data_IF_447413539835
#
_entry.id   IF_447413539835
#
_cell.length_a   1.000
_cell.length_b   1.000
_cell.length_c   1.000
_cell.angle_alpha   90.00
_cell.angle_beta   90.00
_cell.angle_gamma   90.00
#
_symmetry.space_group_name_H-M   'P 1'
#
loop_
_entity.id
_entity.type
_entity.pdbx_description
1 polymer ?
#
# COMPACT_ATOMS: atom_id res chain seq x y z
N UNK A 1 -51.71 29.56 -42.70
CA UNK A 1 -50.89 29.79 -41.35
C UNK A 1 -50.20 28.94 -40.98
N UNK A 2 -48.97 29.96 -40.51
CA UNK A 2 -47.54 29.34 -40.57
C UNK A 2 -47.48 29.26 -38.92
N UNK A 3 -47.58 28.01 -38.46
CA UNK A 3 -46.47 27.96 -36.93
C UNK A 3 -45.63 28.20 -36.94
N UNK A 4 -45.30 28.96 -35.94
CA UNK A 4 -44.04 29.70 -35.29
C UNK A 4 -44.01 28.81 -33.99
N UNK A 5 -42.56 27.75 -34.41
CA UNK A 5 -42.30 27.22 -33.27
C UNK A 5 -41.09 27.73 -32.51
N UNK A 6 -41.14 28.55 -30.77
CA UNK A 6 -40.48 28.82 -30.73
C UNK A 6 -39.46 27.68 -29.27
N UNK A 7 -38.47 27.96 -29.95
CA UNK A 7 -37.47 27.04 -29.14
C UNK A 7 -36.94 27.65 -27.98
N UNK A 8 -37.17 27.61 -26.37
CA UNK A 8 -36.77 27.73 -25.33
C UNK A 8 -35.83 27.50 -24.94
N UNK A 9 -34.21 28.30 -25.41
CA UNK A 9 -33.21 27.28 -24.96
C UNK A 9 -33.18 27.68 -22.81
N UNK A 10 -33.59 26.89 -22.35
CA UNK A 10 -32.76 26.93 -21.10
C UNK A 10 -31.78 26.93 -20.65
N UNK A 11 -30.89 28.09 -20.40
CA UNK A 11 -29.52 28.16 -19.71
C UNK A 11 -29.40 27.28 -18.64
N UNK A 12 -29.10 26.35 -18.23
CA UNK A 12 -28.72 25.55 -17.46
C UNK A 12 -27.50 26.75 -16.71
N UNK A 13 -27.97 27.51 -16.00
CA UNK A 13 -26.51 28.19 -15.10
C UNK A 13 -26.05 27.58 -14.29
N UNK A 14 -25.09 26.48 -14.51
CA UNK A 14 -24.27 25.83 -13.80
C UNK A 14 -23.53 27.18 -12.96
N UNK A 15 -23.92 27.09 -11.76
CA UNK A 15 -23.32 28.26 -10.54
C UNK A 15 -22.13 27.37 -10.35
N UNK A 16 -20.93 28.28 -10.56
CA UNK A 16 -19.65 27.58 -9.82
C UNK A 16 -19.64 27.28 -8.56
N UNK A 17 -19.24 26.16 -8.68
CA UNK A 17 -18.67 25.61 -7.21
C UNK A 17 -18.17 26.39 -6.70
N UNK A 18 -18.79 27.09 -5.78
CA UNK A 18 -17.70 27.46 -4.24
C UNK A 18 -16.37 26.89 -4.25
N UNK A 19 -15.35 27.74 -4.65
CA UNK A 19 -13.95 27.14 -4.53
C UNK A 19 -14.09 26.53 -3.01
N UNK A 20 -13.61 25.42 -2.40
CA UNK A 20 -13.66 24.91 -1.18
C UNK A 20 -12.79 25.43 -0.43
N UNK A 21 -12.61 26.48 0.64
CA UNK A 21 -10.67 26.91 1.46
C UNK A 21 -11.34 26.52 2.35
N UNK A 22 -10.37 25.45 3.08
CA UNK A 22 -9.98 24.60 4.63
C UNK A 22 -9.17 25.55 4.94
N UNK A 23 -8.66 26.00 6.35
CA UNK A 23 -7.87 26.37 7.37
C UNK A 23 -8.19 25.52 8.52
N UNK A 24 -6.48 24.65 8.57
CA UNK A 24 -5.94 23.91 10.05
C UNK A 24 -5.34 24.83 10.53
N UNK A 25 -6.13 25.17 11.72
CA UNK A 25 -5.64 26.33 12.90
C UNK A 25 -5.00 25.98 13.91
N UNK A 26 -3.46 26.64 14.58
CA UNK A 26 -2.88 26.63 15.43
C UNK A 26 -2.44 25.03 15.36
N UNK A 27 -2.08 24.48 14.73
CA UNK A 27 -1.62 22.96 14.49
C UNK A 27 -0.28 22.86 14.21
N UNK A 28 0.48 21.56 14.98
CA UNK A 28 1.89 21.29 14.92
C UNK A 28 1.83 20.01 13.31
N UNK A 29 2.88 21.08 12.63
CA UNK A 29 2.81 20.68 11.22
C UNK A 29 4.25 19.67 10.93
N UNK A 30 4.29 18.13 10.83
CA UNK A 30 4.74 17.14 10.54
C UNK A 30 5.17 17.24 9.19
N UNK A 31 5.87 18.24 8.31
CA UNK A 31 5.89 17.99 6.60
C UNK A 31 6.39 17.00 6.07
N UNK A 32 7.20 16.38 6.72
CA UNK A 32 8.00 14.80 6.01
C UNK A 32 9.27 15.38 4.63
N UNK A 33 9.75 16.80 4.96
CA UNK A 33 10.78 17.46 4.42
C UNK A 33 11.95 16.87 4.67
N UNK A 34 11.92 16.89 6.37
CA UNK A 34 12.63 16.34 7.57
C UNK A 34 12.33 16.20 8.29
N UNK A 35 13.26 15.59 9.62
CA UNK A 35 12.52 15.06 10.83
C UNK A 35 12.48 16.65 11.57
N UNK A 36 11.12 17.11 11.78
CA UNK A 36 11.01 18.08 12.42
C UNK A 36 9.22 18.25 12.75
N UNK A 37 9.05 18.99 13.97
CA UNK A 37 7.77 19.94 13.89
C UNK A 37 7.70 21.11 13.91
N UNK A 38 6.99 21.59 13.41
CA UNK A 38 6.66 23.45 13.02
C UNK A 38 5.58 22.90 14.16
N UNK A 39 5.51 23.87 15.13
CA UNK A 39 4.43 24.31 15.82
C UNK A 39 4.00 25.59 15.31
N UNK A 40 2.86 25.56 16.39
CA UNK A 40 1.63 26.68 15.74
C UNK A 40 1.47 26.91 14.60
N UNK A 41 1.13 26.28 14.05
CA UNK A 41 0.98 26.89 12.10
C UNK A 41 -0.32 26.45 11.81
N UNK A 42 -0.76 27.53 10.88
CA UNK A 42 -1.72 27.57 9.88
C UNK A 42 -1.56 27.14 8.54
N UNK A 43 -2.68 25.78 8.39
CA UNK A 43 -2.34 25.63 6.88
C UNK A 43 -3.75 25.98 6.06
N UNK A 44 -3.52 26.50 5.52
CA UNK A 44 -4.73 26.67 4.40
C UNK A 44 -4.73 26.19 3.11
N UNK A 45 -5.58 25.44 2.83
CA UNK A 45 -6.01 24.39 1.59
C UNK A 45 -7.45 25.29 0.55
N UNK A 46 -7.12 25.03 -0.94
CA UNK A 46 -7.77 25.31 -1.55
C UNK A 46 -7.63 24.73 -2.53
N UNK A 47 -8.79 24.14 -3.39
CA UNK A 47 -9.65 23.68 -3.98
C UNK A 47 -8.49 22.22 -4.24
N UNK A 48 -8.44 21.70 -2.98
CA UNK A 48 -7.33 20.42 -2.96
C UNK A 48 -5.65 20.53 -2.75
N UNK A 49 -5.41 22.28 -3.03
CA UNK A 49 -4.02 22.11 -3.03
C UNK A 49 -3.55 23.34 -2.14
N UNK A 50 -2.65 23.17 -1.17
CA UNK A 50 -1.65 23.51 0.03
C UNK A 50 -1.70 25.12 -0.50
N UNK A 51 -2.35 26.09 -0.41
CA UNK A 51 -2.10 27.12 -0.59
C UNK A 51 -0.91 28.32 0.18
N UNK A 52 -1.28 28.21 1.51
CA UNK A 52 -0.73 28.69 2.80
C UNK A 52 -0.37 27.93 3.90
N UNK A 53 1.09 28.45 3.96
CA UNK A 53 1.80 27.61 5.32
C UNK A 53 2.34 28.74 6.22
N UNK A 54 2.35 28.43 7.31
CA UNK A 54 2.57 29.72 8.23
C UNK A 54 2.09 30.23 9.76
N UNK A 55 3.42 30.82 10.60
CA UNK A 55 2.75 30.87 12.03
C UNK A 55 1.07 31.32 12.00
N UNK A 56 0.20 30.81 13.14
CA UNK A 56 -0.76 31.36 13.29
C UNK A 56 -1.33 32.57 13.55
N UNK A 57 -0.30 33.26 14.87
CA UNK A 57 -0.71 34.68 14.43
C UNK A 57 -0.04 35.51 13.00
N UNK A 58 0.14 35.31 12.48
CA UNK A 58 0.46 35.91 10.96
C UNK A 58 -0.26 35.70 9.94
N UNK A 59 -0.46 34.56 9.85
CA UNK A 59 -1.25 33.98 8.52
C UNK A 59 -2.29 34.80 8.81
N UNK A 60 -3.05 35.17 7.85
CA UNK A 60 -4.61 35.75 7.67
C UNK A 60 -5.24 34.86 6.59
N UNK A 61 -6.25 34.32 7.81
CA UNK A 61 -7.41 33.48 6.97
C UNK A 61 -8.52 33.85 6.19
N UNK A 62 -8.68 33.74 5.00
CA UNK A 62 -9.35 33.84 3.94
C UNK A 62 -11.01 34.26 4.96
N UNK A 63 -12.13 35.29 4.28
CA UNK A 63 -13.42 34.75 4.77
C UNK A 63 -14.01 34.24 4.02
N UNK A 64 -14.70 33.10 4.83
CA UNK A 64 -15.32 32.21 4.19
C UNK A 64 -14.69 30.53 4.54
N UNK A 65 -13.22 30.74 5.13
CA UNK A 65 -12.88 29.73 4.90
C UNK A 65 -13.41 29.02 5.90
N UNK A 66 -13.58 27.18 5.82
CA UNK A 66 -14.34 26.10 7.17
C UNK A 66 -12.55 26.13 7.86
N UNK A 67 -12.71 26.64 9.25
CA UNK A 67 -12.01 26.95 10.04
C UNK A 67 -12.10 25.45 10.84
N UNK A 68 -10.78 24.53 10.90
CA UNK A 68 -10.56 23.57 11.78
C UNK A 68 -10.11 23.83 12.91
N UNK A 69 -10.54 23.73 14.29
CA UNK A 69 -9.63 24.22 14.93
C UNK A 69 -8.58 22.97 15.15
N UNK A 70 -7.39 23.10 15.01
CA UNK A 70 -6.55 22.27 15.47
C UNK A 70 -5.35 22.18 16.28
N UNK A 71 -5.81 23.31 17.80
CA UNK A 71 -4.96 23.08 18.87
C UNK A 71 -4.13 22.23 19.30
N UNK A 72 -2.68 21.67 19.45
CA UNK A 72 -2.47 20.49 19.82
C UNK A 72 -2.47 19.16 19.69
N UNK A 73 -3.14 19.35 18.08
CA UNK A 73 -3.09 18.40 17.24
C UNK A 73 -1.71 18.46 16.28
N UNK A 74 -1.82 17.08 15.36
CA UNK A 74 -0.56 17.14 14.38
C UNK A 74 -1.15 16.82 12.70
N UNK A 75 -0.77 17.94 11.76
CA UNK A 75 -0.62 17.03 10.87
C UNK A 75 0.67 16.60 9.86
N UNK A 76 -0.23 15.89 9.20
CA UNK A 76 1.02 15.00 8.28
C UNK A 76 0.09 14.53 6.88
N UNK A 77 1.33 14.49 6.09
CA UNK A 77 0.78 13.72 4.86
C UNK A 77 0.04 12.75 4.86
N UNK A 78 -0.73 12.50 4.14
CA UNK A 78 -1.89 11.37 3.97
C UNK A 78 -0.98 10.09 3.46
N UNK A 79 -1.37 8.94 4.35
CA UNK A 79 -0.63 7.55 3.74
C UNK A 79 -0.68 7.19 2.80
N UNK A 80 0.64 6.37 2.54
CA UNK A 80 0.50 5.67 1.18
C UNK A 80 1.05 3.86 1.75
N UNK A 81 -0.52 3.29 0.76
CA UNK A 81 -0.16 1.83 1.16
C UNK A 81 0.32 1.36 -0.55
N UNK A 82 1.55 1.07 -0.33
CA UNK A 82 2.13 0.42 -1.33
C UNK A 82 1.83 -1.43 -1.73
N UNK A 83 1.09 -1.65 -1.18
CA UNK A 83 0.97 -3.33 -1.40
C UNK A 83 -0.11 -3.26 -1.11
N UNK A 84 -1.93 -2.99 -1.90
CA UNK A 84 -3.13 -3.80 -1.75
C UNK A 84 -3.17 -4.63 -2.70
N UNK A 85 -4.65 -5.61 -2.27
CA UNK A 85 -5.44 -5.79 -3.63
C UNK A 85 -6.91 -5.41 -2.99
N UNK A 86 -7.51 -5.46 -3.82
CA UNK A 86 -9.11 -4.96 -3.55
C UNK A 86 -9.74 -6.49 -4.44
N UNK A 87 -11.23 -6.78 -3.74
CA UNK A 87 -11.92 -7.71 -3.72
C UNK A 87 -13.03 -7.35 -5.44
N UNK A 88 -12.55 -7.31 -6.75
CA UNK A 88 -12.87 -6.86 -7.88
C UNK A 88 -13.06 -7.96 -8.94
N UNK A 89 -13.29 -9.32 -8.45
CA UNK A 89 -13.63 -10.07 -9.06
C UNK A 89 -15.23 -10.78 -9.46
N UNK A 90 -15.70 -11.62 -10.64
CA UNK A 90 -17.12 -11.87 -10.79
C UNK A 90 -17.42 -12.23 -9.76
N UNK A 91 -17.01 -12.86 -8.40
CA UNK A 91 -17.36 -13.07 -7.59
C UNK A 91 -18.32 -12.39 -6.25
N UNK A 92 -17.19 -11.08 -6.27
CA UNK A 92 -17.95 -9.76 -5.36
C UNK A 92 -18.65 -8.81 -6.11
N UNK A 93 -19.98 -8.12 -5.65
CA UNK A 93 -20.30 -6.59 -6.23
C UNK A 93 -19.40 -5.61 -6.01
N UNK A 94 -19.43 -5.09 -7.49
CA UNK A 94 -18.56 -3.20 -7.55
C UNK A 94 -18.58 -2.54 -6.22
N UNK A 95 -19.51 -2.61 -5.62
CA UNK A 95 -19.61 -1.99 -4.26
C UNK A 95 -18.75 -1.98 -3.11
N UNK A 96 -18.24 -3.27 -3.12
CA UNK A 96 -17.76 -3.52 -2.11
C UNK A 96 -16.23 -3.10 -2.37
N UNK A 97 -15.48 -2.87 -3.30
CA UNK A 97 -14.39 -2.33 -3.50
C UNK A 97 -14.70 -0.86 -3.75
N UNK A 98 -15.56 -0.07 -3.72
CA UNK A 98 -15.61 1.03 -3.32
C UNK A 98 -16.06 1.31 -1.41
N UNK A 99 -16.53 0.57 -1.07
CA UNK A 99 -16.31 0.42 0.41
C UNK A 99 -15.44 -0.31 1.10
N UNK A 100 -14.15 -1.02 0.40
CA UNK A 100 -12.89 -1.27 0.45
C UNK A 100 -12.26 0.15 0.86
N UNK A 101 -12.65 1.09 -0.56
CA UNK A 101 -11.91 2.53 -0.40
C UNK A 101 -12.51 3.10 0.57
N UNK A 102 -13.07 4.02 0.91
CA UNK A 102 -13.45 4.15 1.75
C UNK A 102 -13.31 3.93 3.26
N UNK A 103 -13.13 2.59 3.14
CA UNK A 103 -12.61 2.13 4.74
C UNK A 103 -10.99 2.28 4.88
N UNK A 104 -9.81 2.58 3.87
CA UNK A 104 -9.06 3.31 3.55
C UNK A 104 -8.71 4.55 3.82
N UNK A 105 -9.51 5.18 3.47
CA UNK A 105 -9.90 6.66 3.80
C UNK A 105 -10.13 7.14 4.87
N UNK A 106 -10.94 6.35 5.96
CA UNK A 106 -11.20 6.24 7.38
C UNK A 106 -10.34 6.07 8.21
N UNK A 107 -9.22 5.10 7.74
CA UNK A 107 -7.77 4.86 8.54
C UNK A 107 -6.97 5.55 7.99
N UNK A 108 -7.13 6.87 7.09
CA UNK A 108 -5.82 7.57 6.81
C UNK A 108 -5.06 7.67 5.59
N UNK A 109 -5.36 6.30 4.79
CA UNK A 109 -4.57 5.95 3.88
C UNK A 109 -5.30 6.94 2.11
N UNK A 110 -4.54 7.62 1.88
CA UNK A 110 -5.08 8.68 1.13
C UNK A 110 -4.63 8.31 -0.76
N UNK A 111 -3.46 7.21 -0.68
CA UNK A 111 -2.75 6.99 -1.88
C UNK A 111 -2.84 5.38 -2.00
N UNK A 112 -3.01 4.37 -3.02
CA UNK A 112 -2.48 3.12 -2.55
C UNK A 112 -2.01 2.64 -4.29
N UNK A 113 -1.26 1.32 -4.07
CA UNK A 113 -1.12 0.97 -5.18
C UNK A 113 -1.79 -0.45 -5.19
N UNK A 114 -2.10 -0.81 -6.29
CA UNK A 114 -3.07 -2.07 -6.02
C UNK A 114 -2.36 -3.04 -6.36
N UNK A 115 -2.22 -4.32 -6.26
CA UNK A 115 -0.61 -4.80 -7.18
C UNK A 115 -1.25 -6.26 -7.64
N UNK A 116 -2.43 -6.77 -8.07
CA UNK A 116 -3.17 -7.23 -9.16
C UNK A 116 -4.43 -6.32 -9.39
N UNK A 117 -3.56 -5.90 -10.89
CA UNK A 117 -4.67 -5.41 -11.71
C UNK A 117 -5.53 -5.71 -12.36
N UNK A 118 -6.74 -5.17 -12.24
CA UNK A 118 -8.00 -5.29 -13.04
C UNK A 118 -8.79 -4.09 -13.73
N UNK A 119 -9.04 -4.69 -15.00
CA UNK A 119 -9.94 -3.30 -15.83
C UNK A 119 -11.16 -2.32 -14.64
N UNK A 120 -12.12 -2.81 -13.87
CA UNK A 120 -12.83 -2.69 -13.09
C UNK A 120 -11.85 -1.74 -12.23
N UNK A 121 -10.81 -2.03 -11.73
CA UNK A 121 -9.47 -1.10 -10.96
C UNK A 121 -9.58 0.05 -11.58
N UNK A 122 -9.41 -0.12 -12.88
CA UNK A 122 -9.17 0.92 -13.27
C UNK A 122 -10.20 2.07 -13.95
N UNK A 123 -11.57 1.15 -13.45
CA UNK A 123 -12.60 2.19 -13.42
C UNK A 123 -13.07 2.89 -12.26
N UNK A 124 -12.48 2.30 -11.15
CA UNK A 124 -12.54 2.74 -10.02
C UNK A 124 -11.46 4.05 -9.58
N UNK A 125 -10.75 3.81 -10.33
CA UNK A 125 -9.03 5.01 -10.25
C UNK A 125 -9.93 6.21 -11.29
N UNK A 126 -11.06 6.27 -12.17
CA UNK A 126 -11.28 6.90 -13.15
C UNK A 126 -12.19 7.78 -12.05
N UNK A 127 -13.38 7.25 -11.32
CA UNK A 127 -14.20 7.28 -10.57
C UNK A 127 -13.62 8.05 -9.56
N UNK A 128 -12.83 7.68 -8.82
CA UNK A 128 -12.01 8.49 -7.24
C UNK A 128 -11.22 9.69 -8.01
N UNK A 129 -10.80 9.79 -9.08
CA UNK A 129 -10.10 10.82 -9.35
C UNK A 129 -11.15 11.97 -10.00
N UNK A 130 -12.03 11.41 -10.67
CA UNK A 130 -13.55 12.23 -11.05
C UNK A 130 -14.00 13.11 -9.53
N UNK A 131 -14.04 12.59 -8.56
CA UNK A 131 -14.36 12.32 -7.37
C UNK A 131 -16.20 12.04 -7.33
N UNK A 132 -16.69 11.02 -8.18
CA UNK A 132 -17.24 10.67 -8.01
C UNK A 132 -17.93 9.43 -7.33
N UNK A 133 -16.97 9.26 -6.83
CA UNK A 133 -16.76 8.42 -5.48
C UNK A 133 -15.48 8.79 -4.51
N UNK A 134 -15.58 8.48 -3.18
CA UNK A 134 -14.30 8.78 -2.51
C UNK A 134 -13.51 7.89 -2.04
N UNK A 135 -12.06 7.97 -2.63
CA UNK A 135 -11.17 6.71 -2.64
C UNK A 135 -10.19 7.68 -2.77
N UNK A 136 -8.82 6.65 -2.67
CA UNK A 136 -7.58 7.05 -1.98
C UNK A 136 -6.91 7.28 -3.73
N UNK A 137 -6.12 8.26 -4.29
CA UNK A 137 -5.55 8.51 -5.18
C UNK A 137 -4.67 6.78 -5.63
N UNK A 138 -5.49 6.37 -6.40
CA UNK A 138 -4.88 4.72 -7.22
C UNK A 138 -3.94 4.88 -8.10
N UNK A 139 -2.64 4.03 -7.79
CA UNK A 139 -1.61 3.21 -8.92
C UNK A 139 -2.07 1.93 -9.17
N UNK A 140 -2.11 1.78 -10.10
CA UNK A 140 -2.30 0.20 -10.21
C UNK A 140 -1.27 -0.69 -11.19
N UNK A 141 -0.64 -1.94 -10.90
CA UNK A 141 -0.01 -2.45 -11.35
C UNK A 141 -0.88 -3.27 -12.50
N UNK A 142 -0.33 -4.12 -13.73
CA UNK A 142 -0.80 -4.67 -14.36
C UNK A 142 -1.42 -5.94 -13.88
N UNK A 143 -2.41 -6.62 -14.31
CA UNK A 143 -3.00 -8.70 -14.05
C UNK A 143 -1.36 -8.91 -13.90
N UNK A 144 -1.22 -10.25 -13.19
CA UNK A 144 -0.06 -10.50 -12.71
C UNK A 144 0.63 -11.50 -13.85
N UNK A 145 1.70 -11.17 -14.43
CA UNK A 145 2.72 -12.43 -14.95
C UNK A 145 3.03 -13.46 -14.10
N UNK A 146 2.59 -14.36 -15.07
CA UNK A 146 3.12 -15.83 -14.57
C UNK A 146 3.27 -16.82 -15.15
N UNK A 147 4.01 -18.17 -15.09
CA UNK A 147 4.06 -18.81 -16.36
C UNK A 147 3.36 -20.64 -15.94
N UNK A 148 2.13 -20.23 -15.00
CA UNK A 148 0.89 -21.03 -14.94
C UNK A 148 -0.49 -20.12 -14.95
N UNK A 149 -1.05 -21.01 -14.66
CA UNK A 149 -2.75 -20.71 -15.12
C UNK A 149 -3.20 -20.18 -13.96
N UNK A 150 -3.56 -19.16 -13.25
CA UNK A 150 -3.84 -18.06 -12.68
C UNK A 150 -5.44 -16.93 -12.96
N UNK A 151 -5.94 -16.62 -12.14
CA UNK A 151 -6.96 -15.63 -12.35
C UNK A 151 -6.43 -14.09 -11.85
N UNK A 152 -6.82 -13.34 -12.44
CA UNK A 152 -6.16 -11.96 -12.60
C UNK A 152 -4.89 -11.96 -13.46
N UNK A 153 -4.46 -12.65 -14.20
CA UNK A 153 -2.82 -12.79 -15.08
C UNK A 153 -2.86 -13.14 -16.75
N UNK A 154 -1.74 -12.92 -16.42
CA UNK A 154 -1.22 -12.96 -18.36
C UNK A 154 -0.31 -14.23 -17.69
N UNK A 155 -0.67 -15.28 -18.56
CA UNK A 155 -0.29 -16.30 -18.31
C UNK A 155 0.63 -16.26 -19.83
N UNK A 156 2.16 -16.52 -19.51
CA UNK A 156 2.91 -16.40 -20.56
C UNK A 156 4.21 -17.06 -20.60
N UNK A 157 4.19 -18.12 -21.06
CA UNK A 157 5.42 -19.19 -21.32
C UNK A 157 6.16 -18.93 -22.55
N UNK A 158 5.82 -18.20 -23.03
CA UNK A 158 6.94 -17.03 -24.36
C UNK A 158 7.62 -16.15 -24.24
N UNK A 159 8.74 -15.98 -25.00
CA UNK A 159 9.22 -14.58 -24.73
C UNK A 159 8.18 -13.41 -25.85
N UNK A 160 7.01 -13.95 -26.58
CA UNK A 160 6.62 -13.44 -27.38
C UNK A 160 5.32 -12.87 -26.50
N UNK A 161 4.68 -14.33 -26.12
CA UNK A 161 3.65 -14.06 -25.19
C UNK A 161 3.70 -12.75 -24.25
N UNK A 162 5.09 -12.58 -23.61
CA UNK A 162 5.52 -12.27 -22.60
C UNK A 162 5.67 -10.69 -23.26
N UNK A 163 6.14 -10.15 -23.96
CA UNK A 163 6.55 -9.08 -24.78
C UNK A 163 4.55 -8.60 -25.11
N UNK A 164 3.76 -9.24 -26.06
CA UNK A 164 2.66 -8.55 -26.55
C UNK A 164 1.91 -8.38 -24.78
N UNK A 165 1.69 -9.05 -24.06
CA UNK A 165 1.47 -8.78 -22.26
C UNK A 165 1.67 -7.69 -21.75
N UNK A 166 3.09 -7.26 -22.40
CA UNK A 166 3.74 -6.18 -21.62
C UNK A 166 3.06 -4.63 -22.69
N UNK A 167 3.29 -4.60 -23.84
CA UNK A 167 2.31 -3.62 -24.63
C UNK A 167 1.36 -3.51 -24.41
N UNK A 168 0.10 -4.73 -23.98
CA UNK A 168 -1.12 -4.62 -23.94
C UNK A 168 -1.74 -3.98 -22.91
N UNK A 169 -0.44 -4.03 -21.16
CA UNK A 169 -0.81 -3.54 -19.99
C UNK A 169 -0.35 -1.94 -20.04
N UNK A 170 0.68 -1.97 -20.88
CA UNK A 170 0.72 -0.30 -20.74
C UNK A 170 0.05 0.60 -21.68
N UNK A 171 -0.77 -0.18 -22.70
CA UNK A 171 -2.18 0.75 -23.47
C UNK A 171 -3.47 0.37 -23.20
N UNK A 172 -3.39 -0.22 -21.78
CA UNK A 172 -4.57 -0.61 -20.60
C UNK A 172 -4.56 0.10 -20.05
N UNK A 173 -3.72 1.25 -19.75
CA UNK A 173 -3.01 2.16 -18.64
C UNK A 173 -2.78 1.62 -17.36
N UNK A 174 -1.90 0.61 -17.33
CA UNK A 174 -1.51 0.18 -16.04
C UNK A 174 -0.13 1.14 -15.71
N UNK A 175 0.27 1.19 -14.63
CA UNK A 175 1.35 1.86 -14.20
C UNK A 175 2.70 1.37 -13.99
N UNK A 176 2.59 -0.18 -13.53
CA UNK A 176 3.51 -1.28 -13.46
C UNK A 176 3.35 -2.24 -14.20
N UNK A 177 4.05 -3.03 -14.32
CA UNK A 177 4.39 -4.67 -14.56
C UNK A 177 4.61 -5.45 -13.06
N UNK A 178 3.59 -6.09 -13.10
CA UNK A 178 3.24 -7.17 -11.64
C UNK A 178 3.65 -8.49 -12.11
N UNK A 179 5.01 -9.44 -12.08
CA UNK A 179 5.66 -10.22 -11.77
C UNK A 179 5.45 -10.98 -10.70
N UNK A 180 5.08 -12.39 -10.88
CA UNK A 180 5.17 -13.27 -9.85
C UNK A 180 5.77 -14.77 -10.08
N UNK A 181 4.83 -15.81 -9.94
CA UNK A 181 5.95 -16.93 -9.75
C UNK A 181 6.14 -17.82 -11.04
N UNK A 182 6.53 -19.05 -11.68
CA UNK A 182 6.44 -19.83 -12.23
C UNK A 182 7.37 -19.27 -13.56
N UNK A 183 7.73 -18.11 -13.29
CA UNK A 183 8.04 -17.26 -14.96
C UNK A 183 9.73 -18.20 -15.05
N UNK A 184 9.64 -18.79 -16.48
CA UNK A 184 11.18 -19.11 -17.04
C UNK A 184 12.29 -17.85 -16.77
N UNK A 185 12.84 -18.25 -16.49
CA UNK A 185 14.15 -16.91 -17.03
C UNK A 185 14.35 -16.27 -18.21
N UNK A 186 13.94 -16.94 -19.39
CA UNK A 186 13.91 -16.20 -20.39
C UNK A 186 12.81 -15.60 -20.79
N UNK A 187 11.94 -16.08 -20.06
CA UNK A 187 10.32 -15.52 -20.36
C UNK A 187 10.64 -13.70 -19.06
N UNK A 188 11.10 -14.24 -18.56
CA UNK A 188 11.27 -13.02 -17.56
C UNK A 188 12.15 -12.09 -17.92
N UNK A 189 12.65 -12.11 -18.93
CA UNK A 189 13.62 -10.97 -19.27
C UNK A 189 13.76 -10.36 -20.20
N UNK A 190 12.50 -11.30 -21.33
CA UNK A 190 11.75 -11.01 -22.51
C UNK A 190 10.45 -9.72 -21.46
N UNK A 191 10.13 -9.76 -20.74
CA UNK A 191 9.46 -8.89 -19.55
C UNK A 191 9.86 -7.43 -19.23
N UNK A 192 11.33 -7.62 -18.62
CA UNK A 192 11.73 -6.64 -18.36
C UNK A 192 12.34 -5.76 -19.46
N UNK A 193 12.68 -6.58 -20.86
CA UNK A 193 13.31 -6.23 -21.91
C UNK A 193 11.86 -4.82 -22.21
N UNK A 194 10.96 -5.68 -22.14
CA UNK A 194 9.64 -4.91 -23.28
C UNK A 194 9.41 -4.02 -22.01
N UNK A 195 9.14 -4.12 -21.18
CA UNK A 195 8.79 -3.08 -19.88
C UNK A 195 9.95 -1.84 -19.97
N UNK A 196 10.94 -2.31 -20.06
CA UNK A 196 11.97 -0.87 -20.40
C UNK A 196 11.14 0.07 -21.77
N UNK A 197 11.54 -0.53 -22.80
CA UNK A 197 11.07 0.19 -23.74
C UNK A 197 9.57 0.63 -23.92
N UNK A 198 8.54 0.14 -23.11
CA UNK A 198 7.64 0.90 -22.33
C UNK A 198 7.13 1.80 -21.41
N UNK A 199 8.85 2.31 -21.28
CA UNK A 199 9.24 3.05 -19.50
C UNK A 199 8.40 2.80 -18.56
N UNK A 200 7.87 1.05 -18.62
CA UNK A 200 7.54 0.32 -17.14
C UNK A 200 8.26 0.18 -16.01
N UNK A 201 8.11 0.13 -15.02
CA UNK A 201 8.89 -0.32 -14.14
C UNK A 201 8.21 -1.89 -13.67
N UNK A 202 9.11 -2.81 -13.31
CA UNK A 202 8.77 -3.95 -13.16
C UNK A 202 9.13 -4.11 -11.60
N UNK A 203 8.08 -4.71 -10.75
CA UNK A 203 7.95 -4.78 -9.52
C UNK A 203 6.54 -6.16 -9.62
N UNK A 204 7.16 -6.45 -7.81
CA UNK A 204 6.34 -8.10 -7.28
C UNK A 204 7.59 -8.65 -6.85
N UNK A 205 7.14 -9.87 -7.44
CA UNK A 205 7.69 -11.44 -6.80
C UNK A 205 9.29 -11.91 -7.42
N UNK A 206 9.95 -12.16 -6.86
CA UNK A 206 11.08 -12.62 -7.39
C UNK A 206 11.38 -14.13 -6.86
N UNK A 207 10.77 -14.83 -7.33
CA UNK A 207 10.79 -16.61 -6.75
C UNK A 207 12.01 -17.29 -7.22
N UNK A 208 12.61 -17.48 -5.90
CA UNK A 208 13.91 -17.95 -5.74
C UNK A 208 14.32 -19.53 -6.47
N UNK A 209 13.08 -19.88 -7.06
CA UNK A 209 13.45 -20.90 -7.74
C UNK A 209 13.30 -20.88 -9.50
N UNK A 210 12.67 -19.94 -10.07
CA UNK A 210 13.37 -19.48 -11.23
C UNK A 210 13.94 -18.21 -11.70
N UNK A 211 13.76 -16.87 -11.11
CA UNK A 211 13.83 -15.74 -11.49
C UNK A 211 15.42 -15.90 -10.19
N UNK A 212 15.49 -15.83 -8.88
CA UNK A 212 15.58 -15.47 -7.80
C UNK A 212 16.71 -14.27 -7.81
N UNK A 213 17.00 -13.95 -6.63
CA UNK A 213 17.29 -12.38 -6.18
C UNK A 213 18.11 -11.83 -6.99
N UNK A 214 19.51 -12.22 -7.50
CA UNK A 214 20.12 -11.82 -8.74
C UNK A 214 20.23 -11.39 -9.97
N UNK A 215 19.30 -12.23 -10.59
CA UNK A 215 18.16 -11.93 -11.49
C UNK A 215 17.28 -10.54 -11.50
N UNK A 216 16.52 -10.25 -10.27
CA UNK A 216 15.77 -9.49 -9.73
C UNK A 216 16.56 -8.22 -9.61
N UNK A 217 17.39 -8.16 -9.04
CA UNK A 217 18.49 -7.00 -8.83
C UNK A 217 19.18 -6.56 -10.30
N UNK A 218 19.17 -7.87 -11.32
CA UNK A 218 20.24 -7.05 -12.44
C UNK A 218 19.15 -6.29 -13.04
N UNK A 219 17.83 -6.49 -12.83
CA UNK A 219 17.02 -5.86 -13.81
C UNK A 219 16.21 -4.56 -13.01
N UNK A 220 16.94 -4.54 -11.78
CA UNK A 220 16.38 -2.96 -10.72
C UNK A 220 14.88 -3.27 -10.63
N UNK A 221 14.23 -4.90 -10.78
CA UNK A 221 12.95 -4.36 -10.33
C UNK A 221 13.09 -4.25 -8.73
N UNK A 222 11.63 -4.00 -8.72
CA UNK A 222 11.47 -3.81 -7.25
C UNK A 222 10.61 -4.75 -6.61
N UNK A 223 11.55 -5.07 -5.73
CA UNK A 223 10.98 -6.36 -4.88
C UNK A 223 9.97 -6.34 -3.97
N UNK A 224 9.03 -7.13 -3.78
CA UNK A 224 8.02 -7.32 -2.76
C UNK A 224 8.35 -8.24 -1.81
N UNK A 225 8.05 -8.18 -0.54
CA UNK A 225 7.98 -9.46 0.48
C UNK A 225 9.61 -9.64 1.07
N UNK A 226 10.37 -9.10 0.50
CA UNK A 226 12.05 -9.50 0.73
C UNK A 226 11.43 -11.01 0.06
N UNK A 227 11.23 -11.07 -1.07
CA UNK A 227 11.09 -12.44 -1.85
C UNK A 227 12.71 -12.69 -2.16
N UNK A 228 13.37 -14.20 -1.98
CA UNK A 228 14.33 -14.67 -2.61
C UNK A 228 15.76 -14.35 -1.61
N UNK A 229 15.68 -13.58 -0.88
CA UNK A 229 16.65 -12.54 0.25
C UNK A 229 16.94 -13.76 1.21
N UNK A 230 16.35 -14.78 1.68
CA UNK A 230 16.66 -15.84 2.54
C UNK A 230 17.19 -17.26 2.19
N UNK A 231 16.79 -17.26 0.62
CA UNK A 231 17.80 -18.09 -0.23
C UNK A 231 19.17 -16.96 -0.86
N UNK A 232 19.34 -16.03 -0.83
CA UNK A 232 20.45 -15.57 -0.95
C UNK A 232 21.19 -15.82 -0.12
N UNK A 233 20.92 -15.52 1.51
CA UNK A 233 21.63 -15.74 3.14
C UNK A 233 22.12 -17.17 2.73
N UNK A 234 21.69 -18.07 1.83
CA UNK A 234 22.38 -19.73 2.31
C UNK A 234 23.72 -19.68 1.69
N UNK A 235 24.86 -20.49 2.44
CA UNK A 235 25.56 -20.84 2.00
C UNK A 235 25.43 -21.69 0.62
N UNK A 236 26.46 -21.74 -0.24
CA UNK A 236 26.68 -22.69 -1.61
C UNK A 236 26.53 -24.04 -0.67
N UNK A 237 27.37 -24.30 -0.34
CA UNK A 237 27.44 -25.29 0.73
C UNK A 237 26.02 -26.05 1.13
N UNK A 238 25.05 -25.31 1.42
CA UNK A 238 24.03 -25.70 2.14
C UNK A 238 23.12 -26.83 1.08
N UNK A 239 22.46 -27.68 2.06
CA UNK A 239 21.57 -29.02 1.75
C UNK A 239 20.16 -28.66 0.90
N UNK A 240 19.57 -27.34 1.07
CA UNK A 240 18.62 -27.01 0.85
C UNK A 240 18.83 -25.90 -0.04
N UNK A 241 20.29 -25.16 -1.01
CA UNK A 241 20.24 -24.29 -1.78
C UNK A 241 19.38 -24.83 -3.05
N UNK A 242 18.86 -23.71 -3.44
CA UNK A 242 18.26 -23.87 -4.77
C UNK A 242 16.93 -24.65 -4.51
N UNK A 243 16.34 -25.00 -3.14
CA UNK A 243 15.54 -25.92 -3.05
C UNK A 243 14.15 -24.75 -2.26
N UNK A 244 14.65 -23.57 -1.86
CA UNK A 244 13.28 -23.03 -0.64
C UNK A 244 13.04 -22.07 -1.63
N UNK A 245 12.24 -21.87 -1.57
CA UNK A 245 10.89 -20.45 -1.61
C UNK A 245 10.58 -19.31 -0.62
N UNK A 246 11.11 -18.33 -0.38
CA UNK A 246 10.13 -17.80 0.34
C UNK A 246 8.91 -17.49 0.22
N UNK A 247 8.46 -17.23 -0.78
CA UNK A 247 7.06 -17.00 -1.06
C UNK A 247 6.17 -18.91 -0.92
N UNK A 248 6.52 -19.51 -1.06
CA UNK A 248 5.67 -20.78 0.48
C UNK A 248 6.17 -21.51 1.00
N UNK A 249 6.42 -20.48 2.19
CA UNK A 249 6.62 -21.03 3.82
C UNK A 249 5.48 -21.67 4.21
N UNK A 250 4.49 -22.32 3.80
CA UNK A 250 3.39 -22.92 4.04
C UNK A 250 3.82 -24.15 3.53
N UNK A 251 5.23 -24.62 2.72
CA UNK A 251 6.03 -25.70 2.98
C UNK A 251 6.53 -26.43 4.11
N UNK A 252 6.37 -27.42 5.15
CA UNK A 252 7.60 -27.40 5.98
C UNK A 252 8.77 -27.38 5.76
N UNK A 253 9.43 -28.06 4.30
CA UNK A 253 10.39 -28.22 4.29
C UNK A 253 11.00 -26.82 3.49
N UNK A 254 10.10 -25.84 3.29
CA UNK A 254 11.07 -24.43 3.44
C UNK A 254 11.73 -24.21 4.63
N UNK A 255 11.00 -24.47 6.14
CA UNK A 255 11.59 -24.27 7.20
C UNK A 255 12.68 -24.64 7.61
N UNK A 256 13.53 -25.70 7.09
CA UNK A 256 14.95 -26.03 6.99
C UNK A 256 15.57 -25.19 6.70
N UNK A 257 15.73 -24.38 6.01
CA UNK A 257 16.18 -23.31 5.36
C UNK A 257 17.46 -22.40 6.61
N UNK A 258 16.10 -22.19 7.71
CA UNK A 258 16.33 -21.17 8.29
C UNK A 258 17.41 -21.74 9.28
N UNK A 259 18.04 -22.69 9.66
CA UNK A 259 18.99 -23.41 10.09
C UNK A 259 20.31 -23.44 9.51
N UNK A 260 20.30 -22.91 7.99
CA UNK A 260 21.73 -22.79 7.60
C UNK A 260 21.82 -21.21 7.44
N UNK A 261 20.91 -20.55 7.24
CA UNK A 261 21.38 -18.79 6.90
C UNK A 261 22.13 -18.33 7.64
N UNK A 262 23.20 -17.55 6.83
CA UNK A 262 24.30 -17.04 7.24
C UNK A 262 24.22 -15.46 7.16
N UNK A 263 23.49 -15.29 8.31
CA UNK A 263 23.77 -13.81 8.66
C UNK A 263 24.61 -12.59 8.12
N UNK A 264 26.06 -13.04 8.43
CA UNK A 264 26.83 -12.28 7.63
C UNK A 264 26.95 -11.49 6.09
N UNK A 265 26.25 -12.37 5.63
CA UNK A 265 25.93 -11.85 4.09
C UNK A 265 24.84 -10.80 3.76
N UNK A 266 23.85 -10.27 5.04
CA UNK A 266 23.09 -9.50 5.09
C UNK A 266 23.59 -8.40 4.58
N UNK A 267 24.85 -7.42 5.25
CA UNK A 267 25.30 -6.03 4.74
C UNK A 267 25.88 -5.87 3.31
N UNK A 268 26.12 -7.16 2.81
CA UNK A 268 26.54 -6.73 1.41
C UNK A 268 25.14 -7.46 0.83
N UNK A 269 24.26 -7.99 0.67
CA UNK A 269 23.18 -7.71 0.05
C UNK A 269 22.28 -6.42 -0.11
N UNK A 270 22.06 -6.35 0.98
CA UNK A 270 21.99 -4.92 1.39
C UNK A 270 22.12 -3.69 0.79
N UNK A 271 23.46 -4.06 0.56
CA UNK A 271 24.35 -2.58 -0.32
C UNK A 271 24.10 -3.28 -1.96
N UNK A 272 24.13 -4.44 -2.13
CA UNK A 272 23.61 -4.88 -3.88
C UNK A 272 22.25 -4.57 -4.08
N UNK A 273 21.49 -4.54 -3.22
CA UNK A 273 19.99 -3.74 -3.48
C UNK A 273 19.66 -2.58 -3.31
N UNK A 274 20.29 -1.45 -2.38
CA UNK A 274 20.10 -0.21 -3.35
C UNK A 274 20.88 0.49 -4.17
N UNK A 275 22.23 -0.40 -4.41
CA UNK A 275 22.78 -0.17 -5.78
C UNK A 275 21.80 -0.63 -6.74
N UNK A 276 20.88 -1.98 -6.87
CA UNK A 276 20.24 -1.33 -8.41
C UNK A 276 19.06 -1.20 -7.89
N UNK A 277 18.64 -1.31 -6.98
CA UNK A 277 16.95 -0.40 -6.56
C UNK A 277 16.67 0.13 -5.49
N UNK A 278 16.90 1.18 -5.31
CA UNK A 278 16.77 1.12 -3.56
C UNK A 278 15.96 1.62 -3.12
N UNK A 279 14.21 0.93 -3.47
CA UNK A 279 13.00 1.11 -3.36
C UNK A 279 12.66 -0.67 -2.32
N UNK A 280 12.12 -0.89 -1.65
CA UNK A 280 11.69 -2.28 -1.00
C UNK A 280 10.40 -2.14 -0.24
N UNK A 281 9.32 -2.85 -0.46
CA UNK A 281 8.17 -3.07 0.31
C UNK A 281 8.39 -4.48 1.33
N UNK A 282 8.55 -4.36 2.16
CA UNK A 282 9.07 -5.39 3.27
C UNK A 282 7.60 -6.50 3.43
N UNK A 283 6.39 -5.46 4.24
CA UNK A 283 5.06 -6.28 4.28
C UNK A 283 5.32 -7.33 5.41
N UNK A 284 6.22 -6.50 6.59
CA UNK A 284 6.54 -7.10 7.83
C UNK A 284 5.16 -7.63 8.28
N UNK A 285 4.22 -6.83 9.11
CA UNK A 285 3.22 -7.32 9.39
C UNK A 285 2.45 -8.32 8.75
N UNK A 286 2.09 -8.73 7.69
CA UNK A 286 2.14 -10.06 7.06
C UNK A 286 2.81 -11.31 7.71
N UNK A 287 3.67 -11.49 7.85
CA UNK A 287 4.58 -12.01 7.88
C UNK A 287 4.45 -12.31 9.54
N UNK A 288 5.06 -11.02 10.14
CA UNK A 288 4.93 -11.41 11.81
C UNK A 288 3.35 -11.97 12.31
N UNK A 289 2.13 -11.15 11.29
CA UNK A 289 0.64 -11.83 11.43
C UNK A 289 0.53 -13.81 11.54
N UNK A 290 1.34 -13.45 10.15
CA UNK A 290 0.80 -14.90 9.55
C UNK A 290 2.14 -16.39 10.58
N UNK A 291 3.49 -15.74 10.97
CA UNK A 291 4.13 -16.59 11.63
C UNK A 291 4.53 -16.48 13.23
N UNK A 292 4.17 -15.33 13.71
CA UNK A 292 4.58 -14.66 14.86
C UNK A 292 3.88 -15.36 16.08
N UNK A 293 3.97 -15.40 17.48
CA UNK A 293 4.36 -15.87 18.86
C UNK A 293 2.64 -15.94 18.79
N UNK A 294 2.30 -16.76 19.60
CA UNK A 294 0.82 -16.66 20.06
C UNK A 294 -0.43 -16.63 19.37
N UNK A 295 0.54 -17.15 17.78
CA UNK A 295 -0.85 -17.36 16.60
C UNK A 295 -1.44 -18.82 17.15
N UNK A 296 -2.79 -18.79 17.84
CA UNK A 296 -3.86 -19.79 17.60
C UNK A 296 -4.68 -19.09 16.66
N UNK A 297 -6.01 -20.30 16.57
CA UNK A 297 -7.16 -19.79 16.18
C UNK A 297 -8.27 -18.52 16.44
N UNK A 298 -7.98 -18.59 18.10
CA UNK A 298 -8.61 -17.73 19.02
C UNK A 298 -7.87 -16.50 18.53
N UNK A 299 -6.28 -16.44 18.70
CA UNK A 299 -5.85 -15.32 18.73
C UNK A 299 -6.14 -14.78 17.46
N UNK A 300 -6.19 -15.12 16.29
CA UNK A 300 -6.16 -14.46 14.82
C UNK A 300 -7.43 -14.26 14.69
N UNK A 301 -8.89 -15.15 15.31
CA UNK A 301 -10.06 -14.30 15.18
C UNK A 301 -10.13 -12.94 16.13
N UNK A 302 -9.45 -12.53 17.33
CA UNK A 302 -9.69 -11.70 18.26
C UNK A 302 -8.93 -10.60 17.95
N UNK A 303 -7.96 -10.83 16.80
CA UNK A 303 -7.04 -9.64 15.96
C UNK A 303 -7.61 -9.26 14.90
N UNK A 304 -8.99 -9.53 14.34
CA UNK A 304 -9.90 -9.75 13.24
C UNK A 304 -11.04 -8.83 13.25
N UNK A 305 -11.07 -7.97 12.70
CA UNK A 305 -12.41 -6.80 12.06
C UNK A 305 -13.16 -7.74 11.26
N UNK A 306 -13.55 -8.87 11.88
CA UNK A 306 -14.26 -9.68 10.37
C UNK A 306 -15.85 -8.66 10.31
N UNK A 307 -16.14 -7.99 10.53
CA UNK A 307 -17.02 -7.31 9.86
C UNK A 307 -17.03 -6.81 8.67
N UNK A 308 -16.22 -6.61 7.88
CA UNK A 308 -15.52 -5.86 6.75
C UNK A 308 -15.15 -7.34 6.02
N UNK A 309 -15.77 -8.64 5.91
CA UNK A 309 -15.31 -9.27 5.17
C UNK A 309 -16.77 -10.29 4.99
N UNK A 310 -17.09 -10.83 3.61
CA UNK A 310 -17.86 -11.66 3.64
C UNK A 310 -17.82 -12.93 4.41
N UNK A 311 -19.24 -13.63 4.99
CA UNK A 311 -18.85 -14.47 5.79
C UNK A 311 -17.95 -16.12 4.98
N UNK A 312 -18.54 -16.31 4.02
CA UNK A 312 -17.91 -17.15 2.88
C UNK A 312 -16.33 -17.04 3.13
N UNK A 313 -15.61 -15.33 2.71
CA UNK A 313 -14.19 -15.42 2.91
C UNK A 313 -13.74 -15.57 4.39
N UNK A 314 -14.16 -15.72 5.38
CA UNK A 314 -13.83 -15.45 6.76
C UNK A 314 -13.71 -17.22 6.81
N UNK A 315 -14.93 -18.05 6.40
CA UNK A 315 -15.00 -19.59 6.53
C UNK A 315 -13.53 -19.68 5.99
N UNK A 316 -13.33 -19.81 4.20
CA UNK A 316 -12.26 -19.75 3.54
C UNK A 316 -10.94 -19.87 4.34
N UNK A 317 -10.74 -18.46 4.54
CA UNK A 317 -9.39 -18.38 5.86
C UNK A 317 -9.13 -19.06 6.82
N UNK A 318 -10.08 -19.14 7.53
CA UNK A 318 -10.23 -19.87 8.92
C UNK A 318 -9.72 -21.40 8.45
N UNK A 319 -10.13 -21.65 7.24
CA UNK A 319 -9.75 -23.08 6.81
C UNK A 319 -8.41 -23.35 6.82
N UNK A 320 -7.67 -22.39 5.47
CA UNK A 320 -6.38 -22.16 5.66
C UNK A 320 -5.46 -22.15 7.12
N UNK A 321 -5.60 -21.03 7.64
CA UNK A 321 -5.40 -20.80 8.95
C UNK A 321 -4.99 -22.26 9.94
N UNK A 322 -6.29 -22.81 10.03
CA UNK A 322 -6.18 -24.12 10.81
C UNK A 322 -5.14 -25.18 10.14
N UNK A 323 -5.41 -25.56 8.45
CA UNK A 323 -4.13 -26.01 8.32
C UNK A 323 -3.19 -25.59 8.26
N UNK A 324 -2.75 -24.37 8.24
CA UNK A 324 -1.50 -23.91 8.53
C UNK A 324 -0.83 -24.47 9.66
N UNK A 325 -1.72 -23.95 11.11
CA UNK A 325 -1.50 -23.93 11.83
C UNK A 325 -1.27 -25.29 13.01
N UNK A 326 -1.66 -26.73 11.94
CA UNK A 326 -1.31 -28.26 12.07
C UNK A 326 -0.55 -28.34 11.06
N UNK A 327 0.04 -27.75 10.50
CA UNK A 327 2.10 -27.78 10.29
C UNK A 327 2.76 -26.97 10.25
N UNK A 328 2.48 -25.97 11.39
CA UNK A 328 3.76 -25.30 11.48
C UNK A 328 4.68 -25.06 12.34
N UNK A 329 5.60 -24.92 11.44
CA UNK A 329 7.07 -25.00 12.38
C UNK A 329 7.17 -24.43 13.59
N UNK A 330 8.44 -25.23 14.40
CA UNK A 330 8.51 -24.88 15.78
C UNK A 330 8.63 -23.63 16.00
N UNK A 331 7.99 -22.63 17.22
CA UNK A 331 7.84 -21.25 17.72
C UNK A 331 9.34 -20.21 17.42
N UNK A 332 10.30 -21.52 17.56
CA UNK A 332 11.68 -20.67 17.25
C UNK A 332 12.32 -20.33 16.04
N UNK A 333 11.81 -21.41 15.27
CA UNK A 333 11.97 -20.95 13.79
C UNK A 333 11.38 -20.28 13.13
N UNK A 334 10.51 -19.95 14.11
CA UNK A 334 9.37 -18.49 12.86
C UNK A 334 9.52 -17.24 13.78
N UNK A 335 10.14 -17.15 15.21
CA UNK A 335 10.84 -16.21 15.74
C UNK A 335 11.67 -15.92 15.27
N UNK A 336 13.05 -16.66 14.66
CA UNK A 336 14.25 -16.38 13.63
C UNK A 336 13.88 -16.27 12.53
N UNK A 337 12.98 -16.40 11.71
CA UNK A 337 12.81 -15.88 10.42
C UNK A 337 11.78 -14.47 10.53
N UNK A 338 11.20 -14.37 11.11
CA UNK A 338 10.64 -12.64 11.59
C UNK A 338 12.16 -11.60 11.91
N UNK A 339 12.73 -12.52 13.13
CA UNK A 339 14.12 -11.90 13.31
C UNK A 339 14.98 -11.13 12.34
N UNK A 340 15.45 -11.93 11.10
CA UNK A 340 16.31 -12.43 9.47
C UNK A 340 15.58 -11.02 9.11
N UNK A 341 14.30 -10.73 8.86
CA UNK A 341 13.38 -10.26 8.08
C UNK A 341 13.69 -8.45 8.22
N UNK A 342 13.90 -8.62 9.72
CA UNK A 342 13.37 -7.13 10.65
C UNK A 342 15.31 -6.68 10.39
N UNK A 343 16.09 -7.79 10.57
CA UNK A 343 17.26 -7.56 10.22
C UNK A 343 17.69 -6.90 8.52
N UNK A 344 17.32 -7.79 7.73
CA UNK A 344 17.61 -7.17 6.62
C UNK A 344 16.95 -5.87 5.86
N UNK A 345 15.89 -5.72 6.72
CA UNK A 345 14.68 -4.34 6.54
C UNK A 345 16.04 -3.28 6.97
N UNK A 346 16.24 -3.37 8.15
CA UNK A 346 17.09 -2.47 8.72
C UNK A 346 18.40 -2.22 8.27
N UNK A 347 19.11 -3.51 7.71
CA UNK A 347 20.35 -2.94 6.80
C UNK A 347 20.05 -2.60 5.20
N UNK A 348 19.10 -2.78 5.02
CA UNK A 348 18.67 -1.37 3.57
C UNK A 348 18.58 -0.83 3.76
N UNK A 349 17.83 -0.40 4.87
CA UNK A 349 17.53 1.22 5.19
C UNK A 349 18.94 1.85 6.10
N UNK A 350 20.09 1.14 6.75
CA UNK A 350 21.24 1.75 6.53
C UNK A 350 22.34 2.03 5.56
N UNK A 351 21.88 1.17 4.75
CA UNK A 351 22.68 1.38 2.79
C UNK A 351 22.40 2.41 2.48
N UNK A 352 20.78 3.08 3.01
CA UNK A 352 20.25 4.45 2.12
C UNK A 352 19.36 3.96 1.21
N UNK A 353 18.85 2.29 2.11
CA UNK A 353 18.03 2.15 0.71
C UNK A 353 16.29 3.08 1.62
N UNK A 354 15.35 2.97 0.79
CA UNK A 354 13.76 3.61 0.89
C UNK A 354 13.17 2.47 1.30
N UNK A 355 12.84 2.37 2.31
CA UNK A 355 11.59 1.31 2.53
C UNK A 355 10.34 2.33 2.36
N UNK A 356 9.63 1.20 1.27
CA UNK A 356 7.85 1.54 1.39
C UNK A 356 7.32 0.80 2.30
N UNK A 357 6.35 1.28 3.07
CA UNK A 357 5.38 0.81 4.04
C UNK A 357 4.34 -0.18 2.85
N UNK A 358 3.89 -1.24 3.49
CA UNK A 358 2.53 -2.14 2.28
C UNK A 358 1.82 -2.82 3.53
N UNK A 359 1.05 -2.95 3.11
CA UNK A 359 0.25 -3.60 4.02
C UNK A 359 -0.17 -5.36 3.36
N UNK A 360 -0.57 -5.52 2.36
CA UNK A 360 -0.55 -7.10 1.57
C UNK A 360 -2.28 -7.14 1.56
N UNK A 361 -3.45 -6.11 2.08
CA UNK A 361 -4.19 -6.56 2.36
C UNK A 361 -5.40 -6.50 1.15
N UNK A 362 -6.37 -7.94 1.51
CA UNK A 362 -6.84 -8.84 2.48
C UNK A 362 -6.46 -9.58 2.93
N UNK A 363 -5.38 -10.17 2.54
CA UNK A 363 -4.47 -11.62 2.90
C UNK A 363 -4.43 -11.77 4.54
N UNK A 364 -5.13 -12.99 4.63
CA UNK A 364 -5.35 -13.20 6.29
C UNK A 364 -6.40 -12.38 7.01
N UNK A 365 -7.83 -12.22 6.30
CA UNK A 365 -8.42 -11.14 6.51
C UNK A 365 -7.86 -9.68 7.32
N UNK A 366 -7.02 -9.50 6.82
CA UNK A 366 -6.17 -8.30 7.20
C UNK A 366 -6.69 -7.16 7.02
N UNK A 367 -7.56 -6.04 7.88
CA UNK A 367 -8.16 -5.04 7.83
C UNK A 367 -7.80 -3.91 6.97
N UNK A 368 -8.48 -3.40 5.76
CA UNK A 368 -8.02 -2.60 4.82
C UNK A 368 -7.51 -1.18 5.90
N UNK A 369 -6.74 -0.20 5.33
CA UNK A 369 -5.88 0.89 6.17
C UNK A 369 -5.88 0.53 7.20
N UNK A 370 -6.08 0.36 8.14
CA UNK A 370 -5.59 -0.40 10.00
C UNK A 370 -4.33 -1.24 9.55
N UNK A 371 -4.17 -2.19 8.75
CA UNK A 371 -2.98 -3.17 8.58
C UNK A 371 -1.76 -2.50 8.70
N UNK A 372 -1.90 -1.26 8.05
CA UNK A 372 -0.97 -0.06 7.51
C UNK A 372 0.23 0.28 8.90
N UNK A 373 -1.21 0.47 9.41
CA UNK A 373 -0.63 1.04 11.02
C UNK A 373 0.03 0.41 11.46
N UNK A 374 -0.27 -1.02 11.23
CA UNK A 374 0.63 -2.13 12.01
C UNK A 374 1.91 -2.07 11.17
N UNK A 375 1.80 -2.07 10.15
CA UNK A 375 3.31 -1.98 9.28
C UNK A 375 4.40 -0.94 9.90
N UNK A 376 3.77 0.10 10.28
CA UNK A 376 4.49 1.43 10.33
C UNK A 376 5.34 0.76 12.32
N UNK A 377 4.77 0.20 12.79
CA UNK A 377 4.83 -0.46 14.21
C UNK A 377 5.83 -1.27 14.15
N UNK A 378 5.88 -2.03 13.01
CA UNK A 378 6.58 -3.03 12.61
C UNK A 378 8.12 -3.26 11.81
N UNK A 379 8.02 -1.49 11.19
CA UNK A 379 9.02 -0.98 10.42
C UNK A 379 10.38 -0.40 11.85
N UNK A 380 9.31 0.11 12.94
CA UNK A 380 10.01 0.80 14.27
C UNK A 380 10.29 -0.48 14.93
N UNK A 381 10.05 -1.32 14.98
CA UNK A 381 10.02 -2.25 15.72
C UNK A 381 11.85 -3.34 15.26
N UNK A 382 11.64 -3.10 13.78
CA UNK A 382 12.53 -3.87 13.01
C UNK A 382 13.95 -2.58 13.52
N UNK A 383 13.80 -1.66 13.60
CA UNK A 383 14.65 -0.61 14.62
C UNK A 383 14.93 0.43 13.34
N UNK A 384 13.96 0.99 12.64
CA UNK A 384 13.72 2.38 12.02
C UNK A 384 12.95 3.38 13.30
N UNK A 385 13.85 4.49 12.66
CA UNK A 385 12.92 5.57 13.71
C UNK A 385 11.60 5.57 13.32
N UNK A 386 11.05 6.35 14.36
CA UNK A 386 9.16 6.64 14.10
C UNK A 386 9.14 7.49 13.14
N UNK A 387 10.44 8.68 12.52
CA UNK A 387 10.57 9.71 11.73
C UNK A 387 10.29 8.53 10.31
N UNK A 388 11.39 7.69 10.30
CA UNK A 388 11.88 6.76 9.28
C UNK A 388 10.68 5.58 8.83
N UNK A 389 9.72 5.42 9.76
CA UNK A 389 8.53 4.67 9.64
C UNK A 389 7.60 5.34 9.17
N UNK A 390 7.20 6.58 9.49
CA UNK A 390 6.20 7.81 8.56
C UNK A 390 6.89 8.21 7.57
N UNK A 391 7.97 8.26 7.29
CA UNK A 391 8.39 8.48 5.34
C UNK A 391 7.94 7.23 5.05
N UNK A 392 8.40 6.17 5.19
CA UNK A 392 7.94 5.03 4.42
C UNK A 392 6.69 4.87 4.09
N UNK A 393 5.46 5.65 4.44
CA UNK A 393 4.16 5.43 4.26
C UNK A 393 3.80 7.03 3.58
N UNK A 394 4.85 8.15 3.09
CA UNK A 394 4.70 9.69 2.88
C UNK A 394 5.55 10.07 1.64
N UNK A 395 6.91 9.81 2.17
CA UNK A 395 7.67 10.77 0.93
C UNK A 395 8.22 9.39 0.39
N UNK A 396 8.88 8.37 0.64
CA UNK A 396 9.09 7.53 0.45
C UNK A 396 8.74 6.79 -0.91
N UNK A 397 6.99 6.82 -0.86
CA UNK A 397 6.41 6.35 -2.00
C UNK A 397 6.04 7.39 -2.88
N UNK A 398 6.23 8.82 -2.50
CA UNK A 398 6.15 9.75 -3.60
C UNK A 398 6.99 9.95 -3.98
N UNK A 399 8.55 9.42 -3.79
CA UNK A 399 9.56 9.13 -4.12
C UNK A 399 9.54 8.25 -5.33
N UNK A 400 9.40 6.97 -5.57
CA UNK A 400 8.76 5.88 -5.80
C UNK A 400 8.21 6.52 -7.43
N UNK A 401 7.16 6.88 -6.96
CA UNK A 401 6.15 7.34 -8.13
C UNK A 401 6.11 8.19 -8.91
N UNK A 402 7.52 9.34 -8.46
CA UNK A 402 8.41 10.21 -8.94
C UNK A 402 7.48 11.94 -8.78
N UNK A 403 6.72 12.02 -7.69
CA UNK A 403 5.36 12.74 -7.50
C UNK A 403 5.83 13.78 -6.39
N UNK A 404 7.19 13.71 -5.75
CA UNK A 404 7.36 14.30 -4.82
C UNK A 404 7.20 16.04 -4.72
N UNK A 405 7.25 16.43 -6.01
CA UNK A 405 6.88 17.58 -6.15
C UNK A 405 5.66 18.25 -6.04
N UNK A 406 4.94 17.27 -5.94
CA UNK A 406 3.10 17.12 -5.96
C UNK A 406 2.33 16.52 -4.94
N UNK A 407 2.97 15.26 -4.30
CA UNK A 407 2.54 14.76 -2.68
C UNK A 407 3.87 14.51 -2.12
N UNK A 408 3.28 13.96 -0.89
CA UNK A 408 4.48 12.68 0.17
C UNK A 408 4.96 13.97 1.29
N UNK A 409 4.87 15.10 0.94
CA UNK A 409 5.51 16.26 2.33
C UNK A 409 4.14 17.20 1.86
N UNK A 410 4.14 18.28 3.19
CA UNK A 410 3.51 19.25 3.24
C UNK A 410 3.88 20.76 2.75
N UNK A 411 3.79 21.07 2.24
CA UNK A 411 4.23 22.34 1.08
C UNK A 411 3.79 22.82 0.46
N UNK A 412 3.73 24.35 0.48
CA UNK A 412 3.07 25.17 -0.71
C UNK A 412 3.12 24.50 -2.15
N UNK A 413 1.90 24.79 -2.73
CA UNK A 413 1.68 24.39 -3.80
C UNK A 413 1.53 22.78 -4.05
N UNK A 414 1.66 21.95 -3.29
CA UNK A 414 1.25 20.21 -2.91
C UNK A 414 -0.01 20.14 -2.44
N UNK A 415 -0.56 18.91 -3.36
CA UNK A 415 -1.64 18.64 -3.03
C UNK A 415 -1.91 18.31 -1.48
N UNK A 416 -3.14 18.48 -1.08
CA UNK A 416 -3.32 18.73 0.41
C UNK A 416 -3.98 17.08 0.59
N UNK A 417 -3.57 16.03 0.78
CA UNK A 417 -4.19 14.64 1.09
C UNK A 417 -3.27 14.91 2.39
N UNK A 418 -3.95 15.02 3.49
CA UNK A 418 -3.24 14.90 5.04
C UNK A 418 -4.57 14.56 6.08
N UNK A 419 -3.07 13.44 6.95
CA UNK A 419 -4.20 13.18 7.78
C UNK A 419 -4.10 13.99 9.01
N UNK A 420 -4.75 14.44 10.06
CA UNK A 420 -4.98 15.60 11.19
C UNK A 420 -5.30 14.27 12.79
N UNK A 421 -3.89 14.30 13.53
CA UNK A 421 -3.72 13.60 14.33
C UNK A 421 -3.65 13.97 15.69
N UNK A 422 -4.35 13.07 16.70
CA UNK A 422 -4.29 13.90 18.27
C UNK A 422 -2.82 14.00 19.00
N UNK A 423 -2.25 13.07 18.69
CA UNK A 423 -0.97 12.86 19.08
C UNK A 423 0.05 12.66 18.67
N UNK A 424 1.55 13.20 18.63
CA UNK A 424 3.02 13.16 18.26
C UNK A 424 2.97 11.54 17.88
N UNK A 425 3.31 11.44 16.00
CA UNK A 425 3.81 10.68 15.65
C UNK A 425 5.00 9.78 15.74
N UNK A 426 6.19 11.22 15.83
CA UNK A 426 7.60 11.17 15.88
C UNK A 426 7.79 10.74 17.50
N UNK A 427 6.78 10.71 18.76
CA UNK A 427 6.98 10.37 19.68
C UNK A 427 6.56 8.63 20.08
N UNK A 428 5.76 8.67 19.14
CA UNK A 428 5.36 6.69 18.95
C UNK A 428 4.61 6.57 17.94
N UNK A 429 4.81 5.87 16.78
CA UNK A 429 4.31 5.94 15.36
C UNK A 429 2.91 4.85 14.91
N UNK A 430 2.72 4.48 16.70
CA UNK A 430 1.46 3.95 17.18
C UNK A 430 0.23 5.39 16.76
N UNK A 431 0.75 6.49 17.37
CA UNK A 431 -0.26 7.70 17.23
C UNK A 431 -0.95 7.94 15.95
N UNK A 432 -0.31 7.44 14.78
CA UNK A 432 -1.09 7.18 13.67
C UNK A 432 -2.11 6.89 13.75
N UNK A 433 -2.59 6.46 14.31
CA UNK A 433 -3.40 5.49 14.63
C UNK A 433 -5.07 6.58 15.17
N UNK A 434 -4.49 7.77 16.32
CA UNK A 434 -5.45 8.68 16.61
C UNK A 434 -5.74 9.56 15.95
N UNK A 435 -6.51 9.65 14.81
CA UNK A 435 -7.18 10.64 13.84
C UNK A 435 -8.34 11.27 14.08
N UNK A 436 -8.01 12.34 14.27
CA UNK A 436 -9.50 13.54 14.26
C UNK A 436 -9.75 13.67 12.92
N UNK A 437 -9.42 13.29 11.70
CA UNK A 437 -9.69 13.60 10.40
C UNK A 437 -9.00 13.37 9.08
N UNK A 438 -9.55 13.57 8.39
CA UNK A 438 -8.46 13.31 7.04
C UNK A 438 -9.46 14.47 6.00
N UNK A 439 -8.21 15.07 5.25
CA UNK A 439 -8.42 15.68 3.81
C UNK A 439 -8.13 14.92 2.52
N UNK A 440 -9.17 14.62 1.36
CA UNK A 440 -8.56 14.03 0.59
C UNK A 440 -9.79 14.84 -0.39
N UNK A 441 -8.97 14.76 -1.69
CA UNK A 441 -9.92 15.92 -2.67
C UNK A 441 -10.29 17.31 -2.28
N UNK A 442 -9.94 18.20 -1.30
CA UNK A 442 -10.01 19.26 -0.99
C UNK A 442 -11.08 18.76 0.17
N UNK A 443 -11.71 18.01 0.45
CA UNK A 443 -12.50 18.01 1.19
C UNK A 443 -11.86 17.63 2.68
N UNK A 444 -12.33 17.55 3.56
CA UNK A 444 -11.92 17.54 5.08
C UNK A 444 -13.14 16.52 5.62
N UNK A 445 -13.28 15.54 6.15
CA UNK A 445 -13.63 14.61 7.15
C UNK A 445 -13.74 14.36 8.51
N UNK A 446 -14.37 14.15 9.20
CA UNK A 446 -14.26 14.10 10.52
C UNK A 446 -14.25 13.00 11.03
N UNK A 447 -13.05 12.46 11.95
CA UNK A 447 -13.18 10.78 12.13
C UNK A 447 -14.64 10.52 12.70
N UNK A 448 -15.16 11.24 13.90
CA UNK A 448 -16.44 10.84 13.73
C UNK A 448 -17.43 10.77 12.39
N UNK A 449 -17.23 11.20 11.55
CA UNK A 449 -18.01 11.11 10.07
C UNK A 449 -17.90 9.75 9.14
N UNK A 450 -16.48 9.74 9.27
CA UNK A 450 -16.00 8.34 8.59
C UNK A 450 -16.09 7.16 9.58
N UNK A 451 -16.55 7.45 10.73
CA UNK A 451 -16.85 6.20 12.06
C UNK A 451 -18.14 5.61 11.56
N UNK A 452 -19.23 6.87 11.26
CA UNK A 452 -20.30 6.27 10.39
C UNK A 452 -20.36 5.61 9.27
N UNK A 453 -19.28 5.70 8.47
CA UNK A 453 -19.18 5.44 7.20
C UNK A 453 -18.97 3.64 7.78
N UNK A 454 -18.12 3.76 8.56
CA UNK A 454 -17.76 2.39 8.79
C UNK A 454 -18.69 0.92 9.38
N UNK A 455 -20.07 2.10 10.20
CA UNK A 455 -20.69 1.46 10.71
C UNK A 455 -21.54 1.05 9.71
N UNK A 456 -22.54 1.74 8.72
CA UNK A 456 -23.22 1.67 7.31
C UNK A 456 -22.87 0.57 6.54
N UNK A 457 -20.84 0.42 6.82
CA UNK A 457 -20.04 -0.39 5.41
C UNK A 457 -20.35 -2.09 6.33
N UNK A 458 -20.06 -2.17 7.09
CA UNK A 458 -20.14 -3.60 7.73
C UNK A 458 -21.26 -4.51 7.25
N UNK A 459 -22.35 -3.91 7.50
CA UNK A 459 -23.55 -4.76 6.96
C UNK A 459 -23.49 -5.59 5.59
N UNK A 460 -22.85 -4.32 4.80
CA UNK A 460 -23.33 -5.16 3.18
C UNK A 460 -21.92 -5.83 2.92
N UNK A 461 -21.04 -5.62 3.74
CA UNK A 461 -20.03 -6.89 3.47
C UNK A 461 -20.60 -8.38 4.29
N UNK A 462 -21.04 -8.48 5.00
CA UNK A 462 -22.03 -9.67 5.78
C UNK A 462 -22.96 -9.94 4.85
N UNK A 463 -23.49 -9.42 4.47
CA UNK A 463 -24.65 -9.86 2.66
C UNK A 463 -24.03 -10.00 1.82
N UNK A 464 -23.18 -9.66 1.58
CA UNK A 464 -22.43 -9.23 -0.10
C UNK A 464 -22.72 -10.90 -0.99
N UNK A 465 -22.73 -12.03 -0.26
CA UNK A 465 -23.12 -13.28 -0.87
C UNK A 465 -24.45 -14.22 -0.90
N UNK A 466 -25.28 -13.65 0.41
CA UNK A 466 -25.81 -14.40 0.85
C UNK A 466 -27.03 -14.49 -0.09
N UNK A 467 -27.20 -13.71 -1.30
CA UNK A 467 -28.43 -13.74 -2.75
C UNK A 467 -27.67 -14.52 -3.86
N UNK A 468 -26.34 -15.08 -3.73
CA UNK A 468 -26.18 -15.88 -4.88
C UNK A 468 -25.90 -17.30 -4.03
#
# INVERSE_FOLDING_TARGET
MKRIVVLLFLLSIVAPARAQTVAFVDVNVIPMDKERVLQHQTVIVRNGVISDIGDTKRIKIPAGAQRVDAAGKFLIPGLTDMHVHLFTDDEFPDELAEDELRIMIAYGVTTIRLMTGTPEQLVLRRKGAAGEIVAPMIYAASPQFTGRKSTNAHVVTTEAEARAAVIKSKQDGYDFIKVTTYLKPEVYEAVVDEAAKQNMRVVGHADSRTVGLPRALKAKQQIEHLDSYLEALLPESSPVKGSVSDIYLYNPKNWESIDYLDENKIPEIARQTVHSNPFVVPTLHLFKFTFGKGRSEESFMAQLDIRFYPKKVVDQWMAVSKRYLSTAAPIEKREKYIAIRNKIVKAIYDAGGHVMAGSDTPEWLMLYGHTLHLELIDLRDAGLSNYAALEAATRNPALFFGTLNKTGTIEKGKRANLVLLDANPLDDIANTQKRAGVMINGKYYLQAEMNKWLDEIAPRFQHALDEK
#
